data_IF_120277210465
#
_entry.id   IF_120277210465
#
_cell.length_a   1.000
_cell.length_b   1.000
_cell.length_c   1.000
_cell.angle_alpha   90.00
_cell.angle_beta   90.00
_cell.angle_gamma   90.00
#
_symmetry.space_group_name_H-M   'P 1'
#
loop_
_entity.id
_entity.type
_entity.pdbx_description
1 polymer ?
#
# COMPACT_ATOMS: atom_id res chain seq x y z
N UNK A 1 4.88 16.27 -21.79
CA UNK A 1 3.68 14.74 -21.69
C UNK A 1 2.16 15.45 -22.10
N UNK A 2 1.30 14.93 -22.52
CA UNK A 2 0.05 14.94 -22.18
C UNK A 2 -0.91 14.03 -21.12
N UNK A 3 -1.50 15.24 -20.48
CA UNK A 3 -2.04 14.74 -18.71
C UNK A 3 -3.13 13.57 -19.28
N UNK A 4 -3.21 12.50 -18.88
CA UNK A 4 -4.83 11.34 -19.30
C UNK A 4 -5.29 12.04 -17.81
N UNK A 5 -6.86 12.37 -18.43
CA UNK A 5 -7.92 12.68 -17.27
C UNK A 5 -9.34 11.75 -17.18
N UNK A 6 -9.42 11.22 -16.24
CA UNK A 6 -10.28 10.30 -16.18
C UNK A 6 -11.82 11.05 -15.11
N UNK A 7 -12.93 11.20 -15.19
CA UNK A 7 -14.42 11.05 -14.66
C UNK A 7 -14.98 9.96 -13.83
N UNK A 8 -15.85 10.22 -12.96
CA UNK A 8 -16.49 9.71 -12.44
C UNK A 8 -16.59 8.24 -12.35
N UNK A 9 -16.89 6.86 -12.41
CA UNK A 9 -17.02 5.86 -11.77
C UNK A 9 -15.72 5.09 -12.29
N UNK A 10 -14.87 5.28 -13.29
CA UNK A 10 -13.83 4.76 -14.05
C UNK A 10 -12.83 5.31 -13.44
N UNK A 11 -12.70 6.58 -12.85
CA UNK A 11 -11.68 6.92 -12.41
C UNK A 11 -12.07 6.49 -10.31
N UNK A 12 -12.56 6.55 -10.28
CA UNK A 12 -13.20 5.61 -8.73
C UNK A 12 -12.91 4.41 -8.76
N UNK A 13 -12.98 3.62 -9.55
CA UNK A 13 -13.00 2.01 -9.92
C UNK A 13 -11.76 1.99 -10.08
N UNK A 14 -10.52 2.56 -10.58
CA UNK A 14 -9.23 2.39 -10.69
C UNK A 14 -8.20 3.15 -9.28
N UNK A 15 -9.04 3.95 -8.80
CA UNK A 15 -8.36 3.86 -7.33
C UNK A 15 -8.92 3.16 -6.47
N UNK A 16 -10.17 2.68 -6.24
CA UNK A 16 -10.55 1.54 -5.39
C UNK A 16 -9.67 0.48 -5.30
N UNK A 17 -9.48 0.12 -6.95
CA UNK A 17 -8.18 -0.74 -7.36
C UNK A 17 -7.02 -0.96 -6.61
N UNK A 18 -6.54 -0.03 -6.64
CA UNK A 18 -4.93 0.65 -6.19
C UNK A 18 -5.67 0.54 -4.83
N UNK A 19 -5.90 1.10 -3.95
CA UNK A 19 -6.82 0.81 -2.53
C UNK A 19 -6.38 -0.72 -2.17
N UNK A 20 -7.63 -1.22 -3.13
CA UNK A 20 -7.65 -2.56 -2.21
C UNK A 20 -5.97 -3.54 -2.50
N UNK A 21 -5.16 -3.46 -3.78
CA UNK A 21 -3.69 -4.06 -3.59
C UNK A 21 -3.07 -3.63 -2.66
N UNK A 22 -3.20 -2.62 -2.19
CA UNK A 22 -2.35 -2.13 -0.76
C UNK A 22 -2.89 -2.43 0.44
N UNK A 23 -4.63 -2.59 0.46
CA UNK A 23 -4.76 -3.13 2.03
C UNK A 23 -5.06 -4.42 2.24
N UNK A 24 -4.75 -5.32 1.05
CA UNK A 24 -4.82 -6.77 1.12
C UNK A 24 -3.39 -7.28 0.69
N UNK A 25 -2.72 -6.17 1.01
CA UNK A 25 -0.85 -6.66 0.67
C UNK A 25 -0.62 -6.14 2.18
N UNK A 26 -1.01 -5.26 3.07
CA UNK A 26 -1.18 -4.84 4.44
C UNK A 26 -1.73 -5.85 6.05
N UNK A 27 -2.77 -5.92 5.15
CA UNK A 27 -3.57 -6.68 6.13
C UNK A 27 -3.09 -8.07 7.02
N UNK A 28 -2.43 -8.59 5.86
CA UNK A 28 -2.26 -10.12 6.22
C UNK A 28 -0.98 -10.26 7.19
N UNK A 29 -0.42 -9.15 7.56
CA UNK A 29 0.42 -8.99 8.64
C UNK A 29 -0.28 -7.94 9.64
N UNK A 30 -1.38 -8.53 9.79
CA UNK A 30 -2.17 -7.53 11.18
C UNK A 30 -2.18 -8.40 12.54
N UNK A 31 -1.87 -8.17 13.58
CA UNK A 31 -1.85 -9.30 14.45
C UNK A 31 -1.01 -9.96 15.17
N UNK A 32 -0.77 -10.66 16.23
CA UNK A 32 0.29 -11.37 16.65
C UNK A 32 0.10 -12.72 15.77
N UNK A 33 -0.92 -12.91 14.71
CA UNK A 33 -1.24 -14.26 14.31
C UNK A 33 -0.76 -13.55 12.72
N UNK A 34 -0.25 -12.34 12.01
CA UNK A 34 0.28 -11.81 11.32
C UNK A 34 0.89 -12.92 10.34
N UNK A 35 0.93 -12.99 8.95
CA UNK A 35 1.37 -13.72 8.24
C UNK A 35 2.81 -13.16 7.68
N UNK A 36 4.19 -13.95 7.15
CA UNK A 36 5.10 -13.37 5.82
C UNK A 36 4.28 -12.60 4.99
N UNK A 37 5.24 -11.54 4.35
CA UNK A 37 4.93 -11.02 3.23
C UNK A 37 6.56 -11.01 2.77
N UNK A 38 6.88 -11.46 1.68
CA UNK A 38 8.18 -11.60 0.88
C UNK A 38 8.00 -10.23 0.25
N UNK A 39 9.38 -9.93 -0.05
CA UNK A 39 9.42 -8.34 -0.42
C UNK A 39 10.76 -9.03 -1.38
N UNK A 40 10.82 -8.68 -2.63
CA UNK A 40 11.90 -8.84 -3.87
C UNK A 40 12.99 -7.48 -3.53
N UNK A 41 14.32 -7.93 -3.63
CA UNK A 41 15.68 -6.93 -3.39
C UNK A 41 16.14 -7.40 -4.84
N UNK A 42 16.63 -6.06 -5.20
CA UNK A 42 17.72 -5.81 -6.40
C UNK A 42 18.99 -6.76 -6.28
N UNK A 43 19.38 -7.03 -5.46
CA UNK A 43 20.42 -7.97 -4.77
C UNK A 43 20.31 -8.60 -3.96
N UNK A 44 20.58 -9.35 -3.77
CA UNK A 44 20.72 -10.78 -2.31
C UNK A 44 19.26 -11.41 -1.95
N UNK A 45 19.14 -11.55 -0.76
CA UNK A 45 17.94 -12.41 -0.40
C UNK A 45 17.03 -11.66 -0.56
N UNK A 46 15.57 -12.29 -0.61
CA UNK A 46 14.33 -11.65 -0.65
C UNK A 46 14.19 -11.13 1.48
N UNK A 47 13.55 -10.39 0.86
CA UNK A 47 13.36 -9.53 2.70
C UNK A 47 11.60 -10.38 3.24
N UNK A 48 12.04 -10.93 4.10
CA UNK A 48 11.05 -11.49 4.81
C UNK A 48 10.14 -10.95 5.68
N UNK A 49 9.02 -10.30 5.79
CA UNK A 49 8.59 -9.12 7.07
C UNK A 49 6.91 -9.58 7.61
N UNK A 50 6.92 -8.86 8.47
CA UNK A 50 5.44 -8.78 9.05
C UNK A 50 5.77 -7.47 9.05
N UNK A 51 6.07 -6.43 9.55
CA UNK A 51 5.71 -4.94 9.41
C UNK A 51 5.02 -4.68 8.20
N UNK A 52 3.60 -3.94 8.16
CA UNK A 52 2.79 -3.43 7.29
C UNK A 52 3.47 -2.38 6.86
N UNK A 53 4.38 -1.25 7.65
CA UNK A 53 4.87 -0.46 7.42
C UNK A 53 5.92 -0.74 5.93
N UNK A 54 6.89 -1.70 6.46
CA UNK A 54 7.94 -1.84 5.08
C UNK A 54 6.97 -2.44 4.38
N UNK A 55 5.96 -3.33 4.37
CA UNK A 55 5.22 -3.49 3.24
C UNK A 55 4.41 -2.50 2.51
N UNK A 56 4.19 -1.37 2.85
CA UNK A 56 3.41 -0.60 2.07
C UNK A 56 4.23 0.41 1.72
N UNK A 57 5.28 0.66 1.98
CA UNK A 57 6.32 1.52 1.45
C UNK A 57 6.94 0.94 0.20
N UNK A 58 7.19 -0.27 0.00
CA UNK A 58 7.19 -1.08 -1.32
C UNK A 58 5.85 -1.49 -2.04
N UNK A 59 4.99 -0.97 -2.22
CA UNK A 59 3.62 -0.87 -3.30
C UNK A 59 4.23 0.20 -3.84
N UNK A 60 4.05 -0.02 -5.11
CA UNK A 60 4.11 1.13 -6.03
C UNK A 60 3.72 0.21 -7.42
N UNK A 61 2.39 0.82 -7.54
CA UNK A 61 1.58 0.17 -9.34
C UNK A 61 1.89 0.65 -10.36
N UNK A 62 1.91 0.13 -11.26
CA UNK A 62 2.02 0.98 -13.17
C UNK A 62 1.34 1.52 -13.54
N UNK A 63 0.07 1.27 -13.15
CA UNK A 63 -1.25 1.82 -13.29
C UNK A 63 -1.18 3.15 -13.09
N UNK A 64 -1.14 4.64 -13.26
CA UNK A 64 -1.12 5.68 -12.32
C UNK A 64 -2.53 6.02 -11.75
N UNK A 65 -3.45 5.76 -12.48
CA UNK A 65 -4.70 5.62 -10.95
C UNK A 65 -4.78 4.59 -10.16
N UNK A 66 -4.54 3.83 -10.33
CA UNK A 66 -4.47 2.59 -9.29
C UNK A 66 -3.52 3.25 -8.25
N UNK A 67 -2.02 3.49 -8.68
CA UNK A 67 -1.02 4.11 -7.54
C UNK A 67 -1.67 5.22 -7.03
N UNK A 68 -2.32 6.64 -8.03
CA UNK A 68 -3.10 7.37 -7.15
C UNK A 68 -3.78 6.98 -6.04
N UNK A 69 -4.75 5.79 -5.54
CA UNK A 69 -5.23 5.58 -4.61
C UNK A 69 -4.48 4.90 -3.53
N UNK A 70 -3.59 3.91 -4.13
CA UNK A 70 -2.26 3.42 -3.35
C UNK A 70 -1.83 3.92 -2.26
N UNK A 71 -0.93 5.30 -2.94
CA UNK A 71 -0.48 6.23 -2.46
C UNK A 71 -1.28 7.05 -1.28
N UNK A 72 -2.61 7.59 -1.86
CA UNK A 72 -3.49 8.12 -0.63
C UNK A 72 -3.46 7.43 0.53
N UNK A 73 -3.71 6.29 0.34
CA UNK A 73 -3.93 5.52 1.45
C UNK A 73 -2.33 5.33 2.97
N UNK A 74 -1.86 5.13 2.26
CA UNK A 74 -0.27 4.92 2.59
C UNK A 74 0.08 5.86 2.85
N UNK A 75 -0.02 7.11 2.77
CA UNK A 75 0.45 8.43 3.62
C UNK A 75 -0.94 9.06 4.37
N UNK A 76 -1.94 8.55 4.80
CA UNK A 76 -3.02 8.20 5.88
C UNK A 76 -2.26 7.28 6.68
N UNK A 77 -1.67 6.47 6.27
CA UNK A 77 -1.33 5.18 7.51
C UNK A 77 0.24 5.59 8.00
N UNK A 78 0.48 6.69 7.19
CA UNK A 78 2.24 6.75 6.93
C UNK A 78 2.02 8.00 8.57
N UNK A 79 1.08 8.58 8.41
CA UNK A 79 0.64 9.67 9.27
C UNK A 79 -0.12 8.75 10.73
N UNK A 80 -0.80 7.97 11.19
CA UNK A 80 -1.05 7.74 12.06
C UNK A 80 0.16 6.88 12.49
N UNK A 81 1.17 6.61 11.85
CA UNK A 81 2.18 6.57 12.59
C UNK A 81 3.35 7.50 13.08
N UNK A 82 3.13 8.31 12.63
CA UNK A 82 4.07 9.28 13.12
C UNK A 82 3.54 10.15 14.44
N UNK A 83 1.68 9.94 14.69
CA UNK A 83 1.21 10.45 15.97
C UNK A 83 1.38 9.19 16.75
N UNK A 84 0.81 8.05 16.54
CA UNK A 84 0.95 7.36 17.50
C UNK A 84 2.15 6.13 17.35
N UNK A 85 2.76 5.92 16.88
CA UNK A 85 4.01 4.96 16.85
C UNK A 85 3.64 3.32 16.42
N UNK A 86 2.04 3.19 16.56
CA UNK A 86 1.49 1.83 16.18
C UNK A 86 0.30 2.00 15.16
N UNK A 87 -0.49 1.25 15.03
CA UNK A 87 -1.77 1.51 14.09
C UNK A 87 -2.21 1.50 12.43
N UNK A 88 -0.60 1.78 12.23
CA UNK A 88 -0.72 1.86 10.78
C UNK A 88 -1.34 0.38 9.73
N UNK A 89 -1.51 -0.62 10.25
CA UNK A 89 -2.40 -1.72 9.94
C UNK A 89 -3.81 -1.88 9.81
N UNK A 90 -3.96 -1.24 10.43
CA UNK A 90 -5.62 -0.66 11.18
C UNK A 90 -6.15 0.34 10.32
N UNK A 91 -5.11 1.44 10.53
CA UNK A 91 -5.77 2.34 9.73
C UNK A 91 -5.93 2.39 7.98
#
# INVERSE_FOLDING_TARGET
MAKEVKFDTDARNKMLKGVNILADAVKVTLGPKGRNVVIDKSFGAPRITKDGVTVAKEIELSDKFENMGAQMVKEVASRTNDEAGDGTTTA
#
